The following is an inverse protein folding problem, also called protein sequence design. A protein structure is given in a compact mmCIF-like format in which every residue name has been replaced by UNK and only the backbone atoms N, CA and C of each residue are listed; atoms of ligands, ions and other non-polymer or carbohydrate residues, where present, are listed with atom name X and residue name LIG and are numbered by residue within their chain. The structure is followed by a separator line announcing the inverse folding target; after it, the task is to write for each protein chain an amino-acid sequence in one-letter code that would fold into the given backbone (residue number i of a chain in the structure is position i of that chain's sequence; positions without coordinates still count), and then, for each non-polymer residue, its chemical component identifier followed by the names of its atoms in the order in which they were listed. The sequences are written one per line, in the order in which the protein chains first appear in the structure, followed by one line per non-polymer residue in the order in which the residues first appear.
data_IF_417208903442
#
_entry.id   IF_417208903442
#
_cell.length_a   1.000
_cell.length_b   1.000
_cell.length_c   1.000
_cell.angle_alpha   90.00
_cell.angle_beta   90.00
_cell.angle_gamma   90.00
#
_symmetry.space_group_name_H-M   'P 1'
#
loop_
_entity.id
_entity.type
_entity.pdbx_description
1 polymer ?
#
# COMPACT_ATOMS: atom_id res chain seq x y z
N UNK A 1 -10.17 0.78 -15.52
CA UNK A 1 -10.41 1.41 -16.63
C UNK A 1 -9.36 1.19 -17.64
N UNK A 2 -9.88 0.50 -19.14
CA UNK A 2 -9.08 -0.06 -19.78
C UNK A 2 -8.15 1.64 -20.58
N UNK A 3 -7.30 1.34 -21.82
CA UNK A 3 -6.74 2.35 -22.29
C UNK A 3 -8.22 2.51 -23.53
N UNK A 4 -9.24 1.66 -24.17
CA UNK A 4 -10.64 2.46 -24.91
C UNK A 4 -11.39 3.30 -24.11
N UNK A 5 -11.51 2.51 -22.69
CA UNK A 5 -12.43 3.75 -22.02
C UNK A 5 -11.59 4.54 -21.45
N UNK A 6 -9.95 5.11 -21.68
CA UNK A 6 -9.66 6.43 -21.41
C UNK A 6 -9.79 7.03 -22.71
N UNK A 7 -9.35 6.91 -23.05
CA UNK A 7 -9.78 7.77 -24.76
C UNK A 7 -11.23 7.90 -24.91
N UNK A 8 -12.89 7.37 -24.57
CA UNK A 8 -13.59 7.77 -24.89
C UNK A 8 -13.95 8.80 -24.05
N UNK A 9 -13.36 8.89 -22.30
CA UNK A 9 -13.54 9.65 -21.80
C UNK A 9 -12.70 11.18 -21.95
N UNK A 10 -11.31 10.98 -22.50
CA UNK A 10 -10.56 12.13 -22.84
C UNK A 10 -11.32 12.65 -24.05
N UNK A 11 -12.24 11.88 -25.52
CA UNK A 11 -12.82 12.07 -26.21
C UNK A 11 -14.49 13.14 -25.65
N UNK A 12 -14.27 12.88 -24.37
CA UNK A 12 -15.71 13.93 -24.08
C UNK A 12 -17.38 12.66 -23.46
N UNK A 13 -16.84 11.32 -24.07
CA UNK A 13 -17.91 10.40 -24.33
C UNK A 13 -17.98 9.78 -22.84
N UNK A 14 -19.07 9.44 -22.16
CA UNK A 14 -19.65 8.91 -20.93
C UNK A 14 -18.91 7.82 -20.56
N UNK A 15 -18.33 7.26 -19.74
CA UNK A 15 -18.13 5.98 -19.20
C UNK A 15 -18.95 5.45 -18.92
N UNK A 16 -19.28 3.99 -19.97
CA UNK A 16 -20.50 3.41 -19.06
C UNK A 16 -20.41 2.37 -17.94
N UNK A 17 -20.53 2.51 -16.57
CA UNK A 17 -20.33 1.67 -15.98
C UNK A 17 -21.82 0.36 -15.94
N UNK A 18 -21.45 -0.93 -15.49
CA UNK A 18 -22.53 -1.83 -15.06
C UNK A 18 -22.64 -1.34 -13.34
N UNK A 19 -23.82 -1.38 -13.37
CA UNK A 19 -24.10 -0.65 -11.88
C UNK A 19 -23.84 -2.10 -10.72
N UNK A 20 -22.79 -1.18 -10.04
CA UNK A 20 -22.21 -2.24 -8.81
C UNK A 20 -23.00 -2.72 -8.02
N UNK A 21 -22.43 -4.10 -7.28
CA UNK A 21 -22.70 -4.54 -6.05
C UNK A 21 -22.67 -3.46 -5.18
N UNK A 22 -23.19 -3.40 -3.96
CA UNK A 22 -23.23 -2.51 -2.54
C UNK A 22 -22.36 -3.30 -1.83
N UNK A 23 -21.42 -3.33 -1.25
CA UNK A 23 -20.99 -4.58 -0.21
C UNK A 23 -20.90 -3.13 0.68
N UNK A 24 -21.32 -3.13 1.88
CA UNK A 24 -20.90 -2.72 3.58
C UNK A 24 -20.16 -3.57 4.55
N UNK A 25 -19.30 -2.25 4.77
CA UNK A 25 -18.32 -3.06 6.27
C UNK A 25 -18.27 -2.18 7.28
N UNK A 26 -19.20 -2.71 7.97
CA UNK A 26 -19.32 -2.15 9.39
C UNK A 26 -18.14 -2.39 10.30
N UNK A 27 -17.81 -0.94 10.97
CA UNK A 27 -16.22 -0.95 11.57
C UNK A 27 -17.21 -0.58 13.03
N UNK A 28 -16.82 -1.19 14.23
CA UNK A 28 -17.22 -0.82 15.68
C UNK A 28 -15.69 -1.27 16.24
N UNK A 29 -15.74 -0.30 17.63
CA UNK A 29 -14.84 -0.61 18.66
C UNK A 29 -13.35 0.37 18.16
N UNK A 30 -13.12 0.30 18.33
CA UNK A 30 -11.03 1.32 17.92
C UNK A 30 -9.96 0.64 18.26
N UNK A 31 -9.22 0.48 16.76
CA UNK A 31 -7.73 -0.04 17.08
C UNK A 31 -7.38 0.14 18.05
N UNK A 32 -6.39 -0.92 18.95
CA UNK A 32 -5.10 -1.09 19.74
C UNK A 32 -3.86 -1.80 19.62
N UNK A 33 -3.04 -0.70 20.67
CA UNK A 33 -1.87 -1.59 20.76
C UNK A 33 -1.17 -2.08 19.37
N UNK A 34 -0.94 -3.15 18.84
CA UNK A 34 -0.22 -4.09 17.57
C UNK A 34 -0.91 -3.49 16.07
N UNK A 35 -2.56 -3.63 16.23
CA UNK A 35 -3.13 -3.27 15.42
C UNK A 35 -3.28 -2.07 14.42
N UNK A 36 -3.73 -2.13 13.67
CA UNK A 36 -3.15 -0.60 12.39
C UNK A 36 -4.48 -0.94 11.39
N UNK A 37 -4.77 -0.19 10.47
CA UNK A 37 -5.50 -0.02 9.81
C UNK A 37 -5.41 -0.67 8.72
N UNK A 38 -4.27 -1.22 8.43
CA UNK A 38 -3.91 -2.45 7.29
C UNK A 38 -4.59 -3.75 8.10
N UNK A 39 -4.60 -4.00 8.85
CA UNK A 39 -4.93 -5.10 9.72
C UNK A 39 -6.51 -5.51 9.02
N UNK A 40 -7.24 -4.54 9.05
CA UNK A 40 -8.95 -3.99 8.54
C UNK A 40 -9.16 -4.67 6.78
N UNK A 41 -8.70 -4.29 6.14
CA UNK A 41 -8.12 -4.60 4.80
C UNK A 41 -7.77 -6.13 4.66
N UNK A 42 -6.81 -6.30 5.54
CA UNK A 42 -5.92 -7.92 5.39
C UNK A 42 -7.39 -9.23 6.15
N UNK A 43 -7.92 -8.43 6.92
CA UNK A 43 -9.02 -8.94 7.45
C UNK A 43 -10.10 -9.48 6.32
N UNK A 44 -10.47 -7.93 5.59
CA UNK A 44 -11.46 -8.06 4.54
C UNK A 44 -11.11 -8.76 3.26
N UNK A 45 -9.76 -8.90 3.02
CA UNK A 45 -9.28 -9.93 1.62
C UNK A 45 -9.40 -11.13 2.34
N UNK A 46 -8.99 -11.65 3.47
CA UNK A 46 -9.37 -12.94 3.74
C UNK A 46 -10.86 -13.32 3.60
N UNK A 47 -11.61 -12.63 3.89
CA UNK A 47 -13.44 -12.35 4.01
C UNK A 47 -13.49 -12.82 2.66
N UNK A 48 -13.40 -11.63 1.70
CA UNK A 48 -13.87 -11.33 0.61
C UNK A 48 -13.27 -12.27 -0.75
N UNK A 49 -11.95 -12.56 -0.36
CA UNK A 49 -11.10 -13.40 -1.45
C UNK A 49 -10.48 -12.06 -2.76
N UNK A 50 -9.27 -12.33 -3.44
CA UNK A 50 -9.19 -11.42 -4.65
C UNK A 50 -10.01 -11.07 -5.48
N UNK A 51 -11.20 -11.66 -5.64
CA UNK A 51 -12.27 -11.48 -6.27
C UNK A 51 -14.18 -11.34 -5.66
N UNK A 52 -14.19 -11.24 -4.35
CA UNK A 52 -15.32 -10.86 -4.02
C UNK A 52 -15.67 -9.82 -4.19
N UNK A 53 -14.78 -9.02 -4.37
CA UNK A 53 -15.93 -7.11 -4.70
C UNK A 53 -15.58 -7.09 -5.92
N UNK A 54 -15.36 -8.28 -7.23
CA UNK A 54 -15.37 -7.68 -8.47
C UNK A 54 -16.57 -7.31 -8.52
N UNK A 55 -16.44 -6.56 -9.95
CA UNK A 55 -17.98 -5.20 -9.58
C UNK A 55 -18.76 -4.98 -8.85
N UNK A 56 -17.94 -4.89 -7.45
CA UNK A 56 -18.61 -4.18 -6.26
C UNK A 56 -18.11 -2.90 -5.56
N UNK A 57 -18.85 -1.75 -4.69
CA UNK A 57 -18.13 -0.53 -4.04
C UNK A 57 -18.21 -1.31 -2.72
N UNK A 58 -17.10 -1.22 -2.28
CA UNK A 58 -16.93 -1.40 -0.86
C UNK A 58 -17.26 -0.27 0.28
N UNK A 59 -18.25 0.02 0.87
CA UNK A 59 -18.48 0.98 1.74
C UNK A 59 -17.93 0.54 2.92
N UNK A 60 -17.24 1.61 3.82
CA UNK A 60 -17.06 1.48 4.99
C UNK A 60 -17.70 1.99 6.23
N UNK A 61 -18.20 2.19 6.88
CA UNK A 61 -19.03 2.60 8.03
C UNK A 61 -19.12 2.14 9.69
N UNK A 62 -19.65 3.00 10.49
CA UNK A 62 -19.90 2.69 11.83
C UNK A 62 -19.06 3.63 12.62
N UNK A 63 -19.00 3.72 13.71
CA UNK A 63 -17.93 4.43 15.01
C UNK A 63 -16.65 3.90 14.72
N UNK A 64 -16.52 2.23 14.38
CA UNK A 64 -14.91 2.57 14.00
C UNK A 64 -14.65 2.74 12.80
N UNK A 65 -14.99 3.09 11.58
CA UNK A 65 -14.62 4.01 10.49
C UNK A 65 -14.41 5.03 10.86
N UNK A 66 -15.39 6.32 11.42
CA UNK A 66 -14.60 7.47 12.26
C UNK A 66 -13.36 7.54 13.32
N UNK A 67 -13.26 6.15 13.83
CA UNK A 67 -11.90 6.48 15.02
C UNK A 67 -10.33 6.71 14.14
N UNK A 68 -11.07 5.45 12.62
CA UNK A 68 -9.46 5.61 11.69
C UNK A 68 -8.75 6.97 11.30
N UNK A 69 -7.55 7.10 10.95
CA UNK A 69 -7.02 8.15 10.69
C UNK A 69 -7.11 8.51 8.86
N UNK A 70 -6.92 9.61 8.59
CA UNK A 70 -7.23 9.59 7.19
C UNK A 70 -6.06 9.33 6.21
N UNK A 71 -5.37 9.13 6.56
CA UNK A 71 -4.00 7.91 6.32
C UNK A 71 -4.08 6.74 6.47
N UNK A 72 -5.09 5.93 7.16
CA UNK A 72 -5.51 4.45 7.58
C UNK A 72 -6.69 4.42 6.78
N UNK A 73 -7.45 5.02 6.58
CA UNK A 73 -8.66 4.74 5.19
C UNK A 73 -7.98 4.81 4.24
N UNK A 74 -7.20 5.43 4.27
CA UNK A 74 -6.43 5.59 2.55
C UNK A 74 -5.39 4.42 2.11
N UNK A 75 -4.60 3.95 2.96
CA UNK A 75 -4.78 2.41 3.37
C UNK A 75 -5.48 1.10 2.83
N UNK A 76 -6.50 0.97 3.56
CA UNK A 76 -7.56 0.68 3.06
C UNK A 76 -8.42 0.29 2.06
N UNK A 77 -8.64 1.88 1.12
CA UNK A 77 -9.23 1.98 -0.27
C UNK A 77 -7.99 1.56 -1.13
N UNK A 78 -6.56 1.91 -0.66
CA UNK A 78 -5.48 1.25 -1.26
C UNK A 78 -5.71 -0.21 -1.86
N UNK A 79 -5.84 -0.98 -1.03
CA UNK A 79 -5.85 -2.89 -1.35
C UNK A 79 -7.85 -2.97 -1.58
N UNK A 80 -8.31 -1.96 -1.79
CA UNK A 80 -9.65 -2.41 -2.58
C UNK A 80 -9.08 -2.78 -3.77
N UNK A 81 -8.30 -2.89 -4.51
CA UNK A 81 -7.84 -3.08 -5.56
C UNK A 81 -7.50 -5.27 -5.17
N UNK A 82 -6.98 -5.37 -4.25
CA UNK A 82 -6.62 -6.73 -4.20
C UNK A 82 -7.82 -7.45 -4.05
N UNK A 83 -8.83 -7.05 -3.48
CA UNK A 83 -10.50 -7.93 -3.01
C UNK A 83 -10.95 -7.65 -4.74
N UNK A 84 -10.83 -6.99 -5.83
CA UNK A 84 -11.54 -6.99 -7.04
C UNK A 84 -12.36 -5.68 -6.62
N UNK A 85 -12.36 -5.19 -6.04
CA UNK A 85 -13.68 -4.09 -6.07
C UNK A 85 -13.22 -2.85 -7.27
N UNK A 86 -14.77 -2.17 -7.35
CA UNK A 86 -14.44 -0.95 -8.40
C UNK A 86 -13.93 0.13 -7.87
N UNK A 87 -14.68 0.29 -6.51
CA UNK A 87 -14.01 1.62 -5.48
C UNK A 87 -14.03 0.73 -3.93
N UNK A 88 -13.76 1.49 -3.75
CA UNK A 88 -13.98 1.52 -1.65
C UNK A 88 -14.12 3.07 -1.38
N UNK A 89 -14.90 3.35 -0.40
CA UNK A 89 -15.12 4.66 0.38
C UNK A 89 -15.26 4.64 1.70
N UNK A 90 -14.77 5.77 2.18
CA UNK A 90 -15.36 6.13 3.65
C UNK A 90 -16.28 7.32 3.53
N UNK A 91 -17.19 7.70 4.38
CA UNK A 91 -17.42 9.27 4.60
C UNK A 91 -16.80 10.01 5.12
N UNK A 92 -16.95 11.33 4.31
CA UNK A 92 -15.84 12.83 5.24
C UNK A 92 -16.51 12.43 6.97
N UNK A 93 -15.34 13.32 7.53
CA UNK A 93 -15.38 13.33 8.89
C UNK A 93 -14.29 14.17 9.54
N UNK A 94 -14.10 14.54 11.01
CA UNK A 94 -13.34 15.18 11.38
C UNK A 94 -12.14 15.09 11.31
N UNK A 95 -11.38 13.46 11.00
CA UNK A 95 -9.90 13.26 10.98
C UNK A 95 -9.70 13.58 9.10
N UNK A 96 -10.48 13.18 8.06
CA UNK A 96 -10.64 14.20 6.89
C UNK A 96 -10.23 15.32 6.65
N UNK A 97 -10.72 16.41 7.78
CA UNK A 97 -10.97 17.78 7.65
C UNK A 97 -9.27 18.01 8.31
N UNK A 98 -8.96 17.13 9.46
CA UNK A 98 -7.45 17.59 10.00
C UNK A 98 -6.80 17.34 9.19
N UNK A 99 -6.69 16.50 8.35
CA UNK A 99 -5.45 15.90 7.49
C UNK A 99 -5.28 17.04 6.25
N UNK A 100 -6.61 17.11 5.31
CA UNK A 100 -6.76 18.38 4.52
C UNK A 100 -6.03 19.63 5.33
N UNK A 101 -6.56 20.17 6.65
CA UNK A 101 -5.34 21.41 7.05
C UNK A 101 -4.23 21.25 7.58
N UNK A 102 -4.08 20.21 7.81
CA UNK A 102 -2.52 19.24 8.14
C UNK A 102 -1.86 19.55 7.27
N UNK A 103 -2.30 19.43 5.73
CA UNK A 103 -1.36 18.80 4.83
C UNK A 103 -1.88 20.69 3.67
N UNK A 104 -1.97 21.89 4.44
CA UNK A 104 -2.00 22.97 3.62
C UNK A 104 -3.26 23.48 2.86
N UNK A 105 -4.38 22.84 3.02
CA UNK A 105 -5.50 22.50 2.39
C UNK A 105 -6.98 23.03 3.31
N UNK A 106 -6.40 24.21 3.66
CA UNK A 106 -7.41 24.28 5.04
C UNK A 106 -8.65 24.89 4.55
N UNK A 107 -8.85 25.28 3.17
CA UNK A 107 -9.72 25.88 2.39
C UNK A 107 -10.51 25.08 1.50
N UNK A 108 -9.98 24.05 1.71
CA UNK A 108 -10.77 22.67 1.15
C UNK A 108 -11.51 22.39 1.87
N UNK A 109 -11.06 22.18 3.18
CA UNK A 109 -11.46 21.36 4.60
C UNK A 109 -12.70 22.56 5.18
N UNK A 110 -12.43 24.05 4.96
CA UNK A 110 -13.93 24.45 4.92
C UNK A 110 -14.74 24.35 4.22
N UNK A 111 -14.70 24.27 2.76
CA UNK A 111 -15.54 24.23 2.05
C UNK A 111 -16.51 22.64 1.85
N UNK A 112 -15.72 21.44 2.52
CA UNK A 112 -15.78 20.28 2.63
C UNK A 112 -16.81 19.64 3.99
N UNK A 113 -16.75 21.10 5.10
CA UNK A 113 -16.98 21.26 6.50
C UNK A 113 -18.81 21.68 5.94
N UNK A 114 -18.48 22.69 5.65
CA UNK A 114 -20.05 22.99 4.41
C UNK A 114 -21.29 22.51 3.92
N UNK A 115 -20.74 21.24 3.44
CA UNK A 115 -21.25 20.52 2.70
C UNK A 115 -21.32 18.83 3.18
N UNK A 116 -20.94 18.76 4.65
CA UNK A 116 -20.49 17.56 5.26
C UNK A 116 -21.48 16.63 5.47
N UNK A 117 -22.85 16.60 5.54
CA UNK A 117 -23.73 16.47 5.11
C UNK A 117 -24.45 15.35 3.79
N UNK A 118 -23.67 16.01 3.05
CA UNK A 118 -23.98 15.34 1.74
C UNK A 118 -22.13 14.67 1.13
N UNK A 119 -21.54 14.52 2.43
CA UNK A 119 -20.05 13.51 1.60
C UNK A 119 -20.07 12.30 2.58
N UNK A 120 -21.40 12.16 3.97
CA UNK A 120 -21.25 10.93 4.38
C UNK A 120 -22.76 9.88 3.84
N UNK A 121 -23.09 8.33 3.88
CA UNK A 121 -23.60 8.03 3.39
C UNK A 121 -24.84 8.39 4.67
N UNK A 122 -26.35 7.80 4.25
CA UNK A 122 -27.69 8.34 4.72
C UNK A 122 -27.91 7.63 6.41
N UNK A 123 -28.28 8.34 7.14
CA UNK A 123 -28.35 7.07 8.35
C UNK A 123 -29.39 6.43 8.37
N UNK A 124 -30.35 6.25 7.34
CA UNK A 124 -31.35 5.21 7.50
C UNK A 124 -30.33 4.06 6.50
N UNK A 125 -29.77 4.31 5.75
CA UNK A 125 -28.48 3.17 5.02
C UNK A 125 -27.84 2.42 6.43
N UNK A 126 -27.24 2.70 6.89
CA UNK A 126 -26.51 2.82 8.46
C UNK A 126 -27.63 2.07 9.50
N UNK A 127 -28.49 2.67 9.75
CA UNK A 127 -29.37 2.07 10.73
C UNK A 127 -30.23 0.73 10.55
N UNK A 128 -30.15 0.37 8.93
CA UNK A 128 -30.82 -0.53 8.26
C UNK A 128 -29.67 -0.98 7.22
N UNK A 129 -28.64 -1.65 7.60
CA UNK A 129 -27.17 -1.86 6.39
C UNK A 129 -28.33 -2.94 5.38
N UNK A 130 -28.53 -4.21 5.72
CA UNK A 130 -28.85 -5.17 5.45
C UNK A 130 -30.44 -5.14 4.36
N UNK A 131 -30.67 -3.51 4.54
CA UNK A 131 -31.68 -3.46 3.45
C UNK A 131 -30.87 -2.74 2.05
N UNK A 132 -30.13 -2.11 2.19
CA UNK A 132 -29.52 -1.27 1.26
C UNK A 132 -28.14 -1.79 0.58
N UNK A 133 -27.54 -2.95 1.39
CA UNK A 133 -26.42 -3.41 1.14
C UNK A 133 -26.55 -5.20 0.29
N UNK A 134 -26.16 -5.48 -0.85
CA UNK A 134 -25.77 -6.84 -0.76
C UNK A 134 -25.46 -7.69 -0.32
N UNK A 135 -24.11 -7.12 0.42
CA UNK A 135 -23.75 -8.23 1.95
C UNK A 135 -23.43 -6.89 2.73
N UNK A 136 -23.14 -7.33 3.88
CA UNK A 136 -22.86 -6.77 5.26
C UNK A 136 -21.68 -7.60 5.64
N UNK A 137 -20.50 -7.24 5.91
CA UNK A 137 -19.16 -7.56 7.06
C UNK A 137 -19.35 -6.68 8.32
N UNK A 138 -18.99 -7.10 9.31
CA UNK A 138 -18.77 -7.06 10.28
C UNK A 138 -17.63 -7.27 11.09
N UNK A 139 -16.63 -5.91 11.66
CA UNK A 139 -15.58 -6.49 12.36
C UNK A 139 -15.30 -5.30 13.22
N UNK A 140 -15.34 -5.94 14.40
CA UNK A 140 -14.92 -5.55 16.06
C UNK A 140 -13.14 -5.21 16.14
N UNK A 141 -13.16 -3.68 15.85
CA UNK A 141 -11.85 -3.39 15.78
C UNK A 141 -11.25 -3.48 17.17
N UNK A 142 -11.64 -3.39 17.85
CA UNK A 142 -11.02 -3.75 19.42
C UNK A 142 -10.55 -5.01 19.67
N UNK A 143 -11.19 -6.51 18.89
CA UNK A 143 -10.99 -8.00 18.57
C UNK A 143 -10.25 -8.03 17.64
N UNK A 144 -10.04 -7.05 16.95
CA UNK A 144 -9.10 -7.68 15.81
C UNK A 144 -7.95 -7.33 16.07
N UNK A 145 -6.98 -8.65 15.21
CA UNK A 145 -5.27 -8.85 15.80
C UNK A 145 -5.16 -8.74 14.82
N UNK A 146 -3.79 -8.52 14.90
CA UNK A 146 -2.86 -8.14 13.52
C UNK A 146 -3.05 -9.48 12.92
N UNK A 147 -2.62 -9.12 11.01
CA UNK A 147 -2.87 -9.76 9.85
C UNK A 147 -1.35 -10.28 9.78
N UNK A 148 -0.86 -11.49 8.97
CA UNK A 148 -0.24 -11.55 8.28
C UNK A 148 -0.83 -12.12 7.03
N UNK A 149 -0.90 -12.01 6.04
CA UNK A 149 -1.59 -12.79 4.72
C UNK A 149 -0.26 -12.73 3.44
N UNK A 150 -0.37 -13.88 3.07
CA UNK A 150 0.17 -15.15 2.15
C UNK A 150 0.17 -16.25 2.50
N UNK A 151 1.46 -17.17 1.67
CA UNK A 151 2.17 -15.95 0.49
C UNK A 151 1.59 -16.40 -0.81
N UNK A 152 2.34 -16.25 -1.48
CA UNK A 152 1.85 -15.85 -2.92
C UNK A 152 0.40 -15.14 -3.47
N UNK A 153 -0.60 -15.20 -2.66
CA UNK A 153 -1.86 -13.72 -2.52
C UNK A 153 -2.39 -13.32 -1.21
N UNK A 154 -2.70 -12.10 -1.45
CA UNK A 154 -2.96 -11.16 -0.32
C UNK A 154 -4.17 -11.59 0.47
N UNK A 155 -4.74 -12.79 -0.16
CA UNK A 155 -6.26 -12.97 0.36
C UNK A 155 -6.10 -14.48 1.74
N UNK A 156 -4.89 -15.16 1.30
CA UNK A 156 -4.37 -16.30 2.37
C UNK A 156 -4.22 -15.62 4.04
N UNK A 157 -5.41 -14.75 4.63
CA UNK A 157 -5.21 -13.90 6.28
C UNK A 157 -4.84 -14.80 7.11
N UNK A 158 -3.88 -15.08 8.10
CA UNK A 158 -3.61 -15.20 9.11
C UNK A 158 -3.89 -14.56 10.43
N UNK A 159 -4.42 -14.02 11.40
CA UNK A 159 -3.71 -13.59 12.34
C UNK A 159 -3.05 -14.19 12.76
N UNK A 160 -2.07 -13.11 13.63
CA UNK A 160 -0.85 -13.49 14.22
C UNK A 160 -0.76 -14.39 14.98
N UNK A 161 -1.86 -14.83 16.24
CA UNK A 161 -1.74 -15.91 16.99
C UNK A 161 -1.92 -17.31 16.37
N UNK A 162 -1.99 -17.23 15.38
CA UNK A 162 -2.21 -18.73 14.33
C UNK A 162 -0.83 -18.41 13.60
N UNK A 163 0.12 -17.61 13.12
CA UNK A 163 0.92 -17.15 11.81
C UNK A 163 1.98 -18.17 12.25
N UNK A 164 2.34 -18.32 13.17
CA UNK A 164 3.56 -19.07 13.49
C UNK A 164 3.40 -20.51 13.24
N UNK A 165 2.35 -20.99 13.79
CA UNK A 165 1.44 -22.82 13.44
C UNK A 165 1.56 -22.48 12.04
N UNK A 166 0.42 -22.07 11.41
CA UNK A 166 0.79 -21.53 9.67
C UNK A 166 1.65 -22.12 9.07
N UNK A 167 3.31 -21.28 9.08
CA UNK A 167 4.20 -21.12 8.96
C UNK A 167 4.87 -23.05 8.53
N UNK A 168 4.67 -23.28 9.97
CA UNK A 168 4.91 -24.58 10.40
C UNK A 168 4.47 -25.47 9.60
N UNK A 169 3.24 -25.40 9.78
CA UNK A 169 2.43 -26.91 8.75
C UNK A 169 2.86 -26.76 7.21
N UNK A 170 2.94 -25.70 7.08
CA UNK A 170 3.12 -25.29 5.50
C UNK A 170 4.30 -25.89 5.11
N UNK A 171 5.15 -25.73 5.88
CA UNK A 171 6.46 -26.02 5.45
C UNK A 171 7.32 -24.38 5.17
N UNK A 172 6.96 -23.55 5.18
CA UNK A 172 7.31 -22.30 4.91
C UNK A 172 8.58 -21.87 5.62
N UNK A 173 9.39 -21.19 4.77
CA UNK A 173 10.98 -20.67 5.37
C UNK A 173 10.59 -19.86 6.66
N UNK A 174 11.09 -20.72 7.77
CA UNK A 174 10.90 -19.69 9.21
C UNK A 174 11.86 -18.21 9.20
N UNK A 175 12.96 -18.37 8.43
CA UNK A 175 14.02 -17.35 8.57
C UNK A 175 13.20 -16.10 7.77
N UNK A 176 12.98 -14.91 8.40
CA UNK A 176 12.89 -13.89 7.71
C UNK A 176 14.25 -13.56 7.13
N UNK A 177 14.11 -13.25 5.23
CA UNK A 177 15.63 -12.82 5.15
C UNK A 177 15.74 -10.81 4.47
N UNK A 178 14.18 -10.77 4.52
CA UNK A 178 14.14 -9.01 4.28
C UNK A 178 12.48 -8.60 4.75
N UNK A 179 12.69 -7.56 5.33
CA UNK A 179 11.65 -6.77 5.58
C UNK A 179 11.33 -5.39 4.85
N UNK A 180 10.31 -5.17 4.71
CA UNK A 180 9.93 -3.83 3.66
C UNK A 180 8.85 -3.27 3.77
N UNK A 181 8.84 -1.74 4.20
CA UNK A 181 7.74 -0.81 4.70
C UNK A 181 8.03 0.16 3.59
N UNK A 182 6.91 0.82 3.55
CA UNK A 182 6.28 2.45 2.92
C UNK A 182 5.64 1.67 1.64
N UNK A 183 6.32 2.06 0.68
CA UNK A 183 5.36 2.13 -0.96
C UNK A 183 4.28 2.94 -1.16
N UNK A 184 3.48 3.25 -1.86
CA UNK A 184 2.02 4.00 -2.03
C UNK A 184 1.18 3.41 -0.76
N UNK A 185 1.22 1.91 0.19
CA UNK A 185 0.25 1.66 0.77
C UNK A 185 0.53 1.70 1.96
N UNK A 186 1.38 2.22 3.21
CA UNK A 186 1.69 2.39 4.10
C UNK A 186 3.25 3.29 4.26
N UNK A 187 3.11 4.50 3.66
CA UNK A 187 4.22 5.30 3.63
C UNK A 187 4.09 6.28 4.73
N UNK A 188 3.15 6.14 4.83
CA UNK A 188 2.46 8.08 5.78
C UNK A 188 3.09 7.88 6.74
N UNK A 189 3.08 9.33 7.20
CA UNK A 189 3.84 10.12 8.01
C UNK A 189 3.64 8.85 9.62
N UNK A 190 2.18 8.98 10.00
CA UNK A 190 1.69 7.44 10.71
C UNK A 190 2.25 6.44 10.70
N UNK A 191 2.43 6.17 9.82
CA UNK A 191 3.01 4.36 9.74
C UNK A 191 4.15 3.98 9.91
N UNK A 192 5.11 5.47 9.10
CA UNK A 192 6.44 5.68 9.53
C UNK A 192 6.78 5.77 10.74
N UNK A 193 5.78 6.64 11.53
CA UNK A 193 6.48 7.04 13.23
C UNK A 193 6.31 6.02 13.99
N UNK A 194 4.93 4.85 13.82
CA UNK A 194 4.84 4.04 14.38
C UNK A 194 5.87 3.02 14.02
N UNK A 195 6.62 2.72 12.82
CA UNK A 195 7.58 1.60 12.79
C UNK A 195 8.62 2.12 13.62
N UNK A 196 9.01 3.65 13.48
CA UNK A 196 10.17 4.53 14.22
C UNK A 196 10.08 3.90 15.59
N UNK A 197 8.95 4.38 16.44
CA UNK A 197 8.82 3.77 17.47
C UNK A 197 9.61 2.50 18.14
N UNK A 198 8.95 1.55 17.12
CA UNK A 198 9.59 0.12 17.18
C UNK A 198 11.10 -0.27 17.15
N UNK A 199 11.66 0.71 15.99
CA UNK A 199 12.84 1.03 15.70
C UNK A 199 14.02 1.90 16.95
N UNK A 200 13.24 2.83 17.70
CA UNK A 200 13.90 3.20 18.77
C UNK A 200 13.68 2.40 20.08
N UNK A 201 12.61 1.55 20.27
CA UNK A 201 12.83 0.65 21.40
C UNK A 201 13.77 -0.57 20.68
N UNK A 202 13.96 -0.91 19.55
CA UNK A 202 15.11 -1.96 19.29
C UNK A 202 16.56 -0.97 19.78
N UNK A 203 16.68 -0.40 19.40
CA UNK A 203 18.27 0.45 19.57
C UNK A 203 17.98 0.61 21.04
N UNK A 204 16.85 1.11 21.96
CA UNK A 204 17.17 1.16 23.76
C UNK A 204 17.36 -0.26 24.44
N UNK A 205 16.88 -1.26 23.59
CA UNK A 205 16.79 -2.58 23.80
C UNK A 205 18.73 -3.38 23.46
N UNK A 206 19.10 -2.15 22.53
CA UNK A 206 20.18 -3.16 22.14
C UNK A 206 19.75 -4.55 21.45
N UNK A 207 18.63 -4.19 20.62
CA UNK A 207 18.46 -5.08 19.50
C UNK A 207 18.81 -4.63 17.96
N UNK A 208 19.23 -5.06 17.08
CA UNK A 208 19.13 -4.99 15.55
C UNK A 208 18.38 -5.39 14.49
N UNK A 209 18.14 -5.11 13.40
CA UNK A 209 16.94 -6.11 12.61
C UNK A 209 18.46 -7.16 12.36
N UNK A 210 17.77 -8.48 12.27
CA UNK A 210 18.20 -9.85 12.08
C UNK A 210 18.07 -9.73 10.63
N UNK A 211 17.19 -9.33 9.57
CA UNK A 211 16.89 -9.33 8.08
C UNK A 211 17.26 -7.54 7.66
N UNK A 212 17.87 -8.23 6.48
CA UNK A 212 17.54 -6.95 5.87
C UNK A 212 16.23 -6.33 5.82
N UNK A 213 16.69 -4.95 6.40
CA UNK A 213 15.21 -3.97 6.19
C UNK A 213 14.81 -2.43 5.45
N UNK A 214 14.43 -2.54 4.59
CA UNK A 214 14.21 -1.27 3.70
C UNK A 214 13.14 -0.55 4.18
N UNK A 215 13.02 1.15 4.10
CA UNK A 215 12.13 1.78 4.71
C UNK A 215 11.94 2.70 3.00
N UNK A 216 10.49 2.74 2.36
CA UNK A 216 10.67 4.01 1.33
C UNK A 216 9.08 4.37 1.18
N UNK A 217 9.99 5.72 2.18
CA UNK A 217 8.84 7.08 2.11
C UNK A 217 7.72 6.89 1.21
N UNK A 218 6.41 7.71 1.05
CA UNK A 218 5.55 7.73 0.42
C UNK A 218 5.61 8.92 -0.75
N UNK A 219 6.25 10.05 -0.15
CA UNK A 219 6.81 11.28 -1.22
C UNK A 219 8.16 11.77 -0.17
N UNK A 220 8.71 12.63 -1.58
CA UNK A 220 9.88 13.85 -0.96
C UNK A 220 9.01 14.39 0.58
N UNK A 221 7.90 15.43 0.82
CA UNK A 221 7.68 15.42 1.49
C UNK A 221 7.27 14.72 2.81
N UNK A 222 6.76 14.00 2.95
CA UNK A 222 7.11 12.84 4.01
C UNK A 222 8.58 12.25 4.49
N UNK A 223 9.35 11.95 3.23
CA UNK A 223 10.71 12.14 3.55
C UNK A 223 11.32 13.33 4.80
N UNK A 224 11.37 14.04 3.90
CA UNK A 224 11.97 15.22 4.80
C UNK A 224 11.22 15.38 6.15
N UNK A 225 9.81 15.14 6.18
CA UNK A 225 9.10 15.14 7.53
C UNK A 225 10.01 14.77 8.40
N UNK A 226 9.95 13.24 8.02
CA UNK A 226 10.27 11.91 8.95
C UNK A 226 12.03 11.99 9.02
N UNK A 227 12.42 12.68 8.62
CA UNK A 227 14.08 13.29 8.23
C UNK A 227 14.34 14.41 9.77
N UNK A 228 13.87 14.92 9.47
CA UNK A 228 13.52 16.28 10.60
C UNK A 228 12.61 15.99 12.04
N UNK A 229 11.92 15.22 11.95
CA UNK A 229 11.68 14.20 13.25
C UNK A 229 12.72 13.39 13.98
N UNK A 230 13.66 13.08 13.69
CA UNK A 230 14.81 12.09 13.57
C UNK A 230 14.15 10.53 13.34
N UNK A 231 13.74 10.06 12.36
CA UNK A 231 13.06 8.90 12.40
C UNK A 231 14.19 7.96 11.60
N UNK A 232 14.43 8.62 10.83
CA UNK A 232 15.90 7.81 9.49
C UNK A 232 16.46 7.63 9.91
N UNK A 233 17.11 8.46 10.98
CA UNK A 233 18.17 7.85 12.04
C UNK A 233 17.94 6.55 13.10
N UNK A 234 16.55 6.73 13.65
CA UNK A 234 16.42 6.10 13.96
C UNK A 234 16.58 4.50 13.53
N UNK A 235 15.77 4.82 11.84
CA UNK A 235 16.06 3.54 11.33
C UNK A 235 17.76 3.06 11.40
N UNK A 236 18.03 3.64 10.63
CA UNK A 236 19.90 3.95 10.41
C UNK A 236 20.53 2.90 11.69
N UNK A 237 20.49 3.08 12.94
CA UNK A 237 20.73 3.40 14.16
C UNK A 237 20.19 1.30 14.01
N UNK A 238 19.02 0.90 13.90
CA UNK A 238 18.92 0.11 13.90
C UNK A 238 19.36 -1.14 13.06
N UNK A 239 20.17 -0.73 11.69
CA UNK A 239 20.46 -1.14 10.52
C UNK A 239 19.50 -1.31 9.41
N UNK A 240 18.47 -0.80 9.14
CA UNK A 240 17.62 0.02 8.48
C UNK A 240 17.69 0.99 6.97
N UNK A 241 17.62 0.55 5.59
CA UNK A 241 18.27 1.50 4.53
C UNK A 241 16.96 2.15 4.18
N UNK A 242 17.32 3.74 3.90
CA UNK A 242 16.30 4.29 3.09
C UNK A 242 16.13 4.31 1.41
N UNK A 243 15.26 3.91 1.16
CA UNK A 243 15.30 3.48 -0.51
C UNK A 243 14.40 5.16 -0.90
N UNK A 244 14.95 5.20 -2.49
CA UNK A 244 14.18 6.29 -2.60
C UNK A 244 12.24 6.05 -2.79
N UNK A 245 11.85 7.07 -3.44
CA UNK A 245 10.58 7.06 -3.04
C UNK A 245 9.88 6.69 -4.68
N UNK A 246 10.14 5.16 -4.33
CA UNK A 246 9.92 4.87 -5.53
C UNK A 246 9.00 3.21 -5.72
N UNK A 247 8.68 2.74 -6.69
CA UNK A 247 7.99 1.56 -6.36
C UNK A 247 8.93 0.90 -6.21
N UNK A 248 9.58 0.70 -7.16
CA UNK A 248 11.48 -0.21 -6.70
C UNK A 248 10.61 -1.83 -6.14
N UNK A 249 11.15 -2.60 -5.39
CA UNK A 249 10.57 -3.67 -4.99
C UNK A 249 8.99 -3.93 -5.22
N UNK A 250 7.93 -3.46 -4.92
CA UNK A 250 6.73 -3.29 -4.99
C UNK A 250 6.19 -3.96 -6.67
N UNK A 251 7.52 -3.46 -7.72
CA UNK A 251 6.82 -3.90 -8.86
C UNK A 251 7.94 -4.87 -9.73
N UNK A 252 8.85 -5.36 -8.76
CA UNK A 252 9.87 -6.25 -9.52
C UNK A 252 11.14 -5.76 -9.91
N UNK A 253 11.10 -4.31 -9.53
CA UNK A 253 12.00 -3.27 -9.80
C UNK A 253 13.49 -3.24 -8.90
N UNK A 254 13.49 -4.51 -8.40
CA UNK A 254 14.52 -4.91 -7.36
C UNK A 254 15.46 -5.79 -7.71
N UNK A 255 17.16 -4.98 -7.25
CA UNK A 255 18.22 -6.07 -7.97
C UNK A 255 18.32 -6.16 -6.28
N UNK A 256 18.26 -7.51 -6.25
CA UNK A 256 17.79 -8.04 -4.83
C UNK A 256 18.96 -8.82 -4.87
N UNK A 257 20.43 -8.72 -3.55
CA UNK A 257 21.75 -9.42 -3.44
C UNK A 257 21.33 -10.56 -2.85
N UNK A 258 22.17 -11.74 -2.62
CA UNK A 258 22.36 -12.39 -1.85
C UNK A 258 21.31 -14.14 -1.83
N UNK A 259 20.42 -13.75 -2.62
CA UNK A 259 19.52 -14.46 -3.35
C UNK A 259 19.87 -15.22 -4.09
N UNK A 260 20.08 -16.60 -4.05
CA UNK A 260 20.33 -17.09 -5.35
C UNK A 260 19.28 -17.20 -6.16
N UNK A 261 18.65 -17.12 -7.68
CA UNK A 261 17.85 -17.77 -8.39
C UNK A 261 17.26 -19.03 -8.12
N UNK A 262 15.87 -18.45 -7.47
CA UNK A 262 14.82 -19.72 -7.50
C UNK A 262 15.33 -20.20 -5.47
N UNK A 263 16.42 -19.90 -5.05
CA UNK A 263 16.24 -20.49 -3.92
C UNK A 263 15.14 -20.35 -2.91
N UNK A 264 14.94 -20.99 -2.27
CA UNK A 264 13.47 -21.07 -1.32
C UNK A 264 13.62 -19.58 -0.13
N UNK A 265 13.02 -18.99 -0.10
CA UNK A 265 13.51 -17.73 0.91
C UNK A 265 12.08 -16.96 1.30
N UNK A 266 12.08 -16.05 2.40
CA UNK A 266 10.90 -15.72 2.74
C UNK A 266 10.93 -13.68 2.92
N UNK A 267 10.22 -12.73 2.16
CA UNK A 267 10.09 -11.32 2.24
C UNK A 267 8.62 -11.12 2.91
N UNK A 268 8.30 -10.19 3.90
CA UNK A 268 7.64 -8.91 4.53
C UNK A 268 7.20 -8.05 4.00
N UNK A 269 6.43 -7.92 3.98
CA UNK A 269 6.27 -6.21 3.27
C UNK A 269 4.48 -5.73 3.60
N UNK A 270 5.15 -4.36 3.71
CA UNK A 270 3.91 -3.38 4.04
C UNK A 270 3.01 -2.85 2.80
N UNK A 271 3.65 -3.68 1.46
CA UNK A 271 3.07 -3.31 0.39
C UNK A 271 1.55 -4.06 -0.21
N UNK A 272 1.65 -4.04 -0.75
CA UNK A 272 -0.46 -4.22 -1.32
C UNK A 272 -0.49 -5.64 -2.27
N UNK A 273 0.64 -6.14 -2.63
CA UNK A 273 0.72 -7.36 -3.15
C UNK A 273 2.11 -8.54 -3.27
N UNK A 274 1.52 -9.49 -3.06
CA UNK A 274 2.35 -10.69 -3.11
C UNK A 274 2.70 -11.94 -3.76
N UNK A 275 2.32 -11.41 -5.20
CA UNK A 275 2.04 -12.86 -6.09
C UNK A 275 3.59 -13.33 -6.36
N UNK A 276 3.34 -14.71 -6.55
CA UNK A 276 4.38 -15.79 -7.01
C UNK A 276 5.59 -14.22 -8.26
N UNK A 277 6.54 -14.49 -8.22
CA UNK A 277 7.86 -13.39 -8.45
C UNK A 277 7.81 -12.06 -8.82
N UNK A 278 6.39 -10.98 -8.08
CA UNK A 278 6.54 -9.99 -8.11
C UNK A 278 7.45 -9.33 -7.50
N UNK A 279 7.89 -9.36 -6.59
CA UNK A 279 9.10 -8.26 -5.70
C UNK A 279 10.48 -8.87 -6.26
N UNK A 280 10.98 -9.72 -6.38
CA UNK A 280 12.68 -10.17 -7.39
C UNK A 280 12.58 -10.94 -8.19
N UNK A 281 11.32 -11.50 -9.14
CA UNK A 281 11.22 -12.58 -10.44
C UNK A 281 11.58 -14.14 -9.82
N UNK A 282 12.21 -13.91 -8.42
CA UNK A 282 12.19 -15.76 -8.45
C UNK A 282 10.36 -16.55 -7.71
N UNK A 283 10.26 -16.90 -8.68
CA UNK A 283 9.02 -17.59 -7.62
C UNK A 283 9.11 -18.73 -6.66
N UNK A 284 9.75 -19.25 -6.16
CA UNK A 284 10.37 -19.43 -4.93
C UNK A 284 10.21 -18.25 -3.54
N UNK A 285 10.38 -17.27 -3.65
CA UNK A 285 10.06 -16.55 -3.31
C UNK A 285 8.56 -16.11 -2.19
N UNK A 286 8.68 -16.71 -0.55
CA UNK A 286 7.80 -16.67 -0.29
C UNK A 286 7.37 -15.25 0.28
N UNK A 287 6.74 -14.53 -0.19
CA UNK A 287 6.34 -13.10 0.18
C UNK A 287 4.71 -13.03 0.62
N UNK A 288 4.97 -12.36 2.01
CA UNK A 288 3.84 -12.15 2.88
C UNK A 288 3.38 -10.80 2.87
N UNK A 289 2.38 -9.98 3.71
CA UNK A 289 1.63 -9.04 3.51
C UNK A 289 1.08 -8.53 5.26
N UNK A 290 1.41 -7.16 5.62
CA UNK A 290 1.16 -7.44 7.30
C UNK A 290 1.80 -5.75 7.40
N UNK A 291 1.34 -4.76 8.41
CA UNK A 291 1.38 -3.90 8.81
C UNK A 291 2.71 -3.13 8.45
N UNK A 292 3.05 -2.35 8.74
CA UNK A 292 4.85 -1.49 9.23
C UNK A 292 4.96 -1.91 10.60
N UNK A 293 4.29 -2.06 11.48
CA UNK A 293 4.51 -2.13 12.74
C UNK A 293 4.87 -3.92 12.47
N UNK A 294 4.21 -4.85 12.60
CA UNK A 294 4.21 -6.30 12.23
C UNK A 294 5.54 -6.94 11.36
N UNK A 295 5.77 -5.45 10.09
CA UNK A 295 6.95 -6.00 9.54
C UNK A 295 8.35 -5.91 10.02
N UNK A 296 7.91 -4.52 10.94
CA UNK A 296 9.57 -4.31 11.79
C UNK A 296 9.76 -4.78 12.67
N UNK A 297 8.63 -5.85 13.90
CA UNK A 297 9.02 -6.51 14.92
C UNK A 297 9.48 -8.06 13.73
N UNK A 298 8.77 -8.24 13.05
CA UNK A 298 9.37 -9.54 12.16
C UNK A 298 10.89 -9.50 11.98
N UNK A 299 11.49 -8.07 11.18
CA UNK A 299 12.54 -7.93 10.91
C UNK A 299 13.56 -7.57 11.74
N UNK A 300 13.24 -7.48 13.01
CA UNK A 300 13.98 -7.22 14.13
C UNK A 300 14.28 -8.60 15.10
N UNK A 301 13.10 -9.27 14.92
CA UNK A 301 13.12 -10.84 15.17
C UNK A 301 13.94 -11.63 14.17
N UNK A 302 13.92 -11.32 12.10
CA UNK A 302 14.72 -12.52 11.42
C UNK A 302 13.87 -13.59 11.87
N UNK A 303 12.77 -13.91 11.92
CA UNK A 303 12.14 -15.15 12.37
C UNK A 303 10.21 -14.59 12.09
N UNK A 304 9.62 -15.42 10.97
CA UNK A 304 8.45 -15.51 10.67
C UNK A 304 7.00 -15.84 11.82
N UNK A 305 8.01 -16.87 12.41
CA UNK A 305 7.32 -17.29 13.81
C UNK A 305 7.21 -16.61 14.82
N UNK A 306 8.17 -15.31 14.83
CA UNK A 306 7.51 -14.43 16.19
C UNK A 306 6.45 -13.50 16.17
N UNK A 307 5.98 -14.03 17.55
CA UNK A 307 4.58 -13.12 17.70
C UNK A 307 4.99 -11.82 18.91
N UNK A 308 5.26 -10.52 18.44
CA UNK A 308 5.32 -9.39 19.35
C UNK A 308 4.47 -9.40 20.13
N UNK A 309 3.21 -9.96 20.30
CA UNK A 309 2.18 -9.52 21.64
C UNK A 309 2.48 -10.35 22.74
N UNK A 310 3.64 -11.65 22.06
CA UNK A 310 3.71 -12.65 23.51
C UNK A 310 5.06 -12.71 23.47
N UNK A 311 6.08 -12.98 22.49
CA UNK A 311 7.45 -13.61 22.71
C UNK A 311 8.45 -12.51 22.64
N UNK A 312 9.72 -12.76 23.22
CA UNK A 312 10.73 -12.09 23.67
C UNK A 312 11.64 -12.45 22.81
N UNK A 313 12.50 -11.73 22.57
CA UNK A 313 13.74 -11.22 21.81
C UNK A 313 14.99 -11.04 23.00
N UNK A 314 16.31 -11.89 22.28
CA UNK A 314 17.52 -11.63 22.74
C UNK A 314 18.68 -11.16 22.98
N UNK A 315 18.80 -9.29 23.46
CA UNK A 315 19.49 -8.58 23.09
C UNK A 315 20.71 -9.07 23.36
N UNK A 316 21.66 -8.39 22.42
CA UNK A 316 22.87 -8.43 22.42
C UNK A 316 23.86 -8.49 23.81
N UNK A 317 23.40 -8.43 24.93
CA UNK A 317 24.05 -8.32 26.30
C UNK A 317 23.37 -9.27 26.48
N UNK A 318 22.29 -10.62 25.83
CA UNK A 318 22.14 -12.44 26.33
C UNK A 318 21.00 -11.79 26.95
N UNK A 319 19.95 -10.70 27.36
CA UNK A 319 18.86 -10.20 28.41
C UNK A 319 18.07 -10.79 26.87
N UNK A 320 16.40 -11.09 27.98
CA UNK A 320 14.84 -11.62 27.37
C UNK A 320 14.53 -10.05 27.31
N UNK A 321 14.17 -9.79 26.24
CA UNK A 321 13.52 -8.28 26.04
C UNK A 321 12.44 -8.26 25.32
N UNK A 322 11.26 -7.60 25.46
CA UNK A 322 9.99 -7.75 24.87
C UNK A 322 9.83 -6.20 23.72
N UNK A 323 9.49 -6.37 23.30
CA UNK A 323 8.24 -5.20 22.27
C UNK A 323 6.97 -4.92 22.84
N UNK A 324 7.61 -3.20 23.17
CA UNK A 324 5.93 -2.70 23.55
C UNK A 324 5.23 -2.14 22.48
N UNK A 325 4.14 -2.01 22.73
CA UNK A 325 3.35 -1.85 21.78
C UNK A 325 3.41 -0.79 20.89
N UNK A 326 3.36 -0.49 19.70
CA UNK A 326 4.43 0.76 19.21
C UNK A 326 3.29 2.29 18.92
N UNK A 327 3.90 3.13 19.14
CA UNK A 327 3.41 4.29 19.32
C UNK A 327 3.49 5.06 18.00
N UNK A 328 2.80 6.20 17.68
CA UNK A 328 3.11 7.48 16.12
C UNK A 328 2.05 8.48 16.62
N UNK A 329 2.37 9.37 15.61
CA UNK A 329 1.39 10.88 15.07
C UNK A 329 0.46 10.02 13.76
N UNK A 330 -1.00 10.64 13.96
CA UNK A 330 -1.93 10.72 12.63
C UNK A 330 -1.18 11.17 11.93
N UNK A 331 -0.69 12.97 12.57
CA UNK A 331 -0.06 13.77 11.64
C UNK A 331 1.26 14.67 12.22
N UNK A 332 2.32 15.03 11.77
CA UNK A 332 3.48 15.78 12.28
C UNK A 332 3.29 16.85 13.60
N UNK A 333 3.43 16.86 14.44
CA UNK A 333 3.38 18.09 15.43
C UNK A 333 3.71 19.52 15.22
N UNK A 334 5.14 18.94 14.17
CA UNK A 334 5.56 20.63 13.79
C UNK A 334 5.03 20.95 12.61
N UNK A 335 4.19 20.29 11.70
CA UNK A 335 3.20 20.16 10.27
C UNK A 335 4.34 19.49 9.64
N UNK A 336 3.98 19.38 8.26
CA UNK A 336 4.53 18.61 7.14
C UNK A 336 5.52 19.78 7.02
N UNK A 337 6.94 19.20 6.47
CA UNK A 337 7.98 20.07 5.76
C UNK A 337 7.64 20.43 4.74
N UNK A 338 8.30 21.98 4.63
CA UNK A 338 7.91 22.60 3.27
C UNK A 338 8.57 22.65 1.90
N UNK A 339 9.80 21.98 2.61
CA UNK A 339 11.30 22.04 1.50
C UNK A 339 10.67 21.57 0.46
N UNK A 340 10.95 21.57 -0.97
CA UNK A 340 10.99 20.61 -2.11
C UNK A 340 12.33 20.95 -2.63
N UNK A 341 13.65 20.41 -1.82
CA UNK A 341 14.51 20.27 -2.50
C UNK A 341 15.08 19.21 -4.16
N UNK A 342 13.67 18.40 -4.69
CA UNK A 342 13.67 17.41 -5.43
C UNK A 342 13.05 18.19 -6.14
N UNK A 343 12.57 18.99 -6.58
CA UNK A 343 11.49 19.65 -7.42
C UNK A 343 12.59 20.34 -8.59
N UNK A 344 13.00 19.86 -9.62
CA UNK A 344 13.35 20.87 -10.45
C UNK A 344 12.31 21.23 -11.54
N UNK A 345 12.42 22.55 -11.56
CA UNK A 345 11.63 23.29 -12.83
C UNK A 345 12.10 22.96 -14.21
N UNK A 346 10.71 22.88 -14.98
CA UNK A 346 10.97 22.54 -16.29
C UNK A 346 12.00 24.17 -16.69
N UNK A 347 12.40 23.80 -18.54
CA UNK A 347 13.09 24.96 -18.37
C UNK A 347 11.92 26.42 -19.02
N UNK A 348 11.75 27.60 -18.86
CA UNK A 348 10.80 28.20 -19.56
C UNK A 348 10.85 28.20 -21.21
N UNK A 349 11.46 28.45 -22.05
CA UNK A 349 11.96 28.11 -23.16
C UNK A 349 12.75 26.33 -23.50
N UNK A 350 11.82 25.07 -23.81
CA UNK A 350 12.23 24.37 -23.94
C UNK A 350 12.13 24.10 -25.71
N UNK A 351 11.94 25.08 -26.33
CA UNK A 351 12.53 24.94 -27.76
C UNK A 351 13.66 24.58 -28.37
N UNK A 352 14.90 24.95 -27.51
CA UNK A 352 15.87 24.01 -27.39
C UNK A 352 16.27 22.53 -27.38
N UNK A 353 15.68 22.30 -26.64
CA UNK A 353 15.71 20.83 -25.81
C UNK A 353 15.33 20.07 -26.92
N UNK A 354 17.08 19.39 -26.95
CA UNK A 354 16.19 18.07 -28.04
C UNK A 354 16.19 16.83 -27.36
N UNK A 355 15.80 15.85 -27.72
CA UNK A 355 15.17 14.60 -27.63
C UNK A 355 16.01 13.98 -28.03
N UNK A 356 17.45 13.31 -26.99
CA UNK A 356 18.41 12.42 -28.11
C UNK A 356 18.21 11.05 -27.61
N UNK A 357 18.45 10.50 -28.81
CA UNK A 357 18.15 8.79 -28.85
C UNK A 357 19.57 8.28 -29.23
N UNK A 358 20.01 7.07 -28.76
CA UNK A 358 21.27 6.48 -29.14
C UNK A 358 20.62 5.66 -30.44
N UNK A 359 21.31 6.37 -31.53
CA UNK A 359 21.36 5.73 -33.14
C UNK A 359 21.01 4.31 -33.00
N UNK A 360 21.81 3.57 -31.86
CA UNK A 360 22.39 1.98 -31.95
C UNK A 360 20.66 1.44 -30.54
N UNK A 361 20.32 2.53 -30.06
CA UNK A 361 19.25 2.09 -29.46
C UNK A 361 18.20 0.82 -30.45
N UNK A 362 18.04 -0.50 -29.83
CA UNK A 362 17.22 -1.42 -30.28
C UNK A 362 15.58 -0.97 -29.77
N UNK A 363 15.36 -0.30 -29.02
CA UNK A 363 14.27 -0.10 -28.10
C UNK A 363 13.65 1.64 -28.30
N UNK A 364 14.38 2.73 -28.30
CA UNK A 364 13.49 4.13 -28.22
C UNK A 364 14.00 3.91 -29.55
N UNK A 365 13.15 4.72 -30.52
CA UNK A 365 13.13 5.33 -31.62
C UNK A 365 12.40 7.16 -31.51
N UNK A 366 12.79 8.26 -31.73
CA UNK A 366 12.32 9.16 -32.27
C UNK A 366 10.99 8.84 -33.75
N UNK A 367 10.31 9.20 -33.01
CA UNK A 367 9.17 8.95 -34.22
C UNK A 367 8.21 10.33 -34.85
N UNK A 368 7.73 9.89 -35.84
CA UNK A 368 7.84 11.27 -36.99
C UNK A 368 5.43 11.65 -36.13
N UNK A 369 5.70 12.96 -35.87
CA UNK A 369 4.51 13.32 -35.36
C UNK A 369 3.30 12.89 -36.21
N UNK A 370 2.10 11.89 -35.25
CA UNK A 370 1.05 11.72 -36.14
C UNK A 370 0.44 12.88 -36.92
N UNK A 371 -0.13 12.23 -38.15
CA UNK A 371 -0.73 13.06 -38.88
C UNK A 371 -2.38 13.76 -37.76
N UNK A 372 -2.60 14.97 -38.54
CA UNK A 372 -4.06 15.10 -37.95
C UNK A 372 -4.85 14.48 -38.63
N UNK A 373 -5.99 14.55 -37.74
CA UNK A 373 -7.20 13.56 -38.56
C UNK A 373 -8.07 14.67 -39.47
N UNK A 374 -8.25 14.58 -40.58
CA UNK A 374 -8.85 14.89 -42.05
C UNK A 374 -10.78 15.00 -41.60
N UNK A 375 -10.98 14.46 -40.58
CA UNK A 375 -12.07 14.37 -40.71
C UNK A 375 -13.40 13.75 -41.37
N UNK A 376 -12.43 12.69 -41.94
CA UNK A 376 -13.28 11.41 -42.57
C UNK A 376 -12.99 10.18 -42.02
N UNK A 377 -13.57 9.44 -41.78
CA UNK A 377 -13.36 8.05 -40.68
C UNK A 377 -12.30 6.82 -41.60
N UNK A 378 -11.64 6.27 -41.14
CA UNK A 378 -10.56 5.02 -41.23
C UNK A 378 -11.33 3.87 -41.97
N UNK A 379 -11.26 4.05 -43.09
CA UNK A 379 -11.94 2.58 -44.11
C UNK A 379 -10.30 1.54 -44.49
N UNK A 380 -10.75 0.21 -44.40
CA UNK A 380 -10.08 -0.77 -44.82
C UNK A 380 -8.84 -1.40 -43.67
N UNK A 381 -8.89 -0.95 -42.47
CA UNK A 381 -8.16 -1.14 -42.02
C UNK A 381 -7.98 -2.71 -41.41
N UNK A 382 -6.64 -3.17 -41.25
CA UNK A 382 -6.39 -4.69 -41.20
C UNK A 382 -6.38 -4.82 -39.56
N UNK A 383 -7.24 -5.75 -39.15
CA UNK A 383 -6.79 -6.21 -38.09
C UNK A 383 -5.85 -7.16 -37.57
N UNK A 384 -4.85 -6.72 -36.72
CA UNK A 384 -3.46 -6.78 -36.28
C UNK A 384 -3.99 -8.06 -35.22
N UNK A 385 -4.40 -7.78 -33.97
CA UNK A 385 -4.49 -8.58 -32.82
C UNK A 385 -5.97 -8.46 -32.70
N UNK A 386 -6.50 -10.09 -32.07
CA UNK A 386 -8.00 -10.58 -31.21
C UNK A 386 -8.06 -10.67 -30.53
N UNK A 387 -7.85 -10.13 -29.42
CA UNK A 387 -7.64 -10.97 -27.59
C UNK A 387 -9.20 -11.39 -27.79
N UNK A 388 -9.31 -12.53 -27.07
CA UNK A 388 -10.31 -13.27 -25.84
C UNK A 388 -10.56 -12.45 -24.62
N UNK A 389 -11.07 -11.81 -23.86
CA UNK A 389 -11.52 -11.64 -22.68
C UNK A 389 -10.49 -10.46 -22.37
N UNK A 390 -9.98 -10.11 -21.56
CA UNK A 390 -9.01 -9.22 -20.79
C UNK A 390 -7.98 -8.82 -21.76
N UNK A 391 -7.62 -8.04 -22.33
CA UNK A 391 -6.26 -7.44 -22.34
C UNK A 391 -5.70 -6.23 -21.83
N UNK A 392 -4.33 -6.66 -21.39
CA UNK A 392 -3.70 -5.06 -20.76
C UNK A 392 -2.16 -4.86 -21.13
N UNK A 393 -1.71 -3.73 -21.10
CA UNK A 393 -0.45 -3.22 -21.28
C UNK A 393 0.48 -3.90 -21.19
N UNK A 394 0.82 -4.89 -20.33
CA UNK A 394 1.55 -5.92 -19.94
C UNK A 394 1.63 -7.09 -20.75
N UNK A 395 0.35 -7.40 -21.74
CA UNK A 395 0.31 -8.48 -22.65
C UNK A 395 1.10 -7.64 -23.89
N UNK A 396 1.32 -6.28 -23.70
CA UNK A 396 1.61 -5.47 -25.41
C UNK A 396 3.37 -5.33 -24.91
N UNK A 397 3.16 -4.94 -23.64
CA UNK A 397 4.93 -4.27 -23.22
C UNK A 397 5.01 -4.49 -21.97
N UNK A 398 5.70 -5.03 -21.38
CA UNK A 398 5.64 -5.24 -19.80
C UNK A 398 6.62 -5.06 -19.44
N UNK A 399 7.00 -4.59 -18.28
CA UNK A 399 8.04 -4.09 -17.30
C UNK A 399 9.07 -5.40 -17.25
N UNK A 400 10.21 -5.42 -17.63
CA UNK A 400 11.31 -7.18 -17.60
C UNK A 400 12.71 -6.37 -17.22
N UNK A 401 13.33 -7.20 -17.12
CA UNK A 401 14.76 -7.34 -16.85
C UNK A 401 15.64 -6.38 -18.02
N UNK A 402 15.51 -5.45 -18.68
CA UNK A 402 15.84 -4.78 -19.72
C UNK A 402 15.73 -2.76 -19.23
N UNK A 403 14.64 -3.32 -18.15
CA UNK A 403 14.26 -1.63 -17.72
C UNK A 403 16.03 -1.17 -16.73
#
# INVERSE_FOLDING_TARGET
VGGADACDVMAGLPWELKFPKLIGVKLTGKLSGWTAAKDVILKVAGILTVKGGTGAIVEYFGEGARSLSATGKGTICNMGAEIGATTSIFGYDEKSAAYLQGTGRADIAAMADAIAAHLTGDDEVYANPEQYFDQVIEINLSELEPHVNGPFTPDLAWPISKFAAAVKENGWPAKLDVGLIGSCTNSSYEDISRAASLAKQAVDKKLLAKSEYTITPGSEQVRFTVERDGFLDTFGQMGGVVLANACGPCIGQWARHGAEKQEKNSIITSFNRNFAKRADGNPNTHAFVASPEIVTALAIAGDLTFNPLTDTLTNSEGQQVKLDEPKGLELPEKGFAVEDAGYQAPAEDGSSVQVLVSPTSDRLQLLDSFAAWEGTDLKGLKLLIKAKGKCTTDHISMAGPWL
#
